data_IF_641684486577
#
_entry.id   IF_641684486577
#
_cell.length_a   1.000
_cell.length_b   1.000
_cell.length_c   1.000
_cell.angle_alpha   90.00
_cell.angle_beta   90.00
_cell.angle_gamma   90.00
#
_symmetry.space_group_name_H-M   'P 1'
#
loop_
_entity.id
_entity.type
_entity.pdbx_description
1 polymer ?
#
# COMPACT_ATOMS: atom_id res chain seq x y z
N UNK A 1 57.96 23.57 -29.52
CA UNK A 1 56.68 23.96 -30.35
C UNK A 1 55.83 22.99 -30.94
N UNK A 2 54.83 23.38 -30.05
CA UNK A 2 53.62 22.03 -30.41
C UNK A 2 52.93 22.36 -31.25
N UNK A 3 52.67 21.68 -32.36
CA UNK A 3 51.93 22.15 -33.89
C UNK A 3 50.27 21.97 -33.29
N UNK A 4 49.83 23.31 -34.08
CA UNK A 4 48.54 23.58 -33.55
C UNK A 4 47.51 22.70 -33.60
N UNK A 5 47.41 21.60 -34.67
CA UNK A 5 46.84 20.52 -35.36
C UNK A 5 46.49 19.46 -34.05
N UNK A 6 47.64 19.59 -33.15
CA UNK A 6 47.19 18.49 -31.96
C UNK A 6 46.52 18.97 -31.00
N UNK A 7 46.33 20.22 -30.81
CA UNK A 7 45.52 21.45 -30.09
C UNK A 7 44.17 21.16 -30.73
N UNK A 8 43.86 21.13 -31.47
CA UNK A 8 42.44 21.43 -32.23
C UNK A 8 41.72 19.62 -32.04
N UNK A 9 42.76 18.65 -32.39
CA UNK A 9 42.36 17.39 -32.03
C UNK A 9 42.10 16.88 -30.33
N UNK A 10 42.67 17.51 -29.82
CA UNK A 10 42.65 17.63 -28.26
C UNK A 10 41.43 18.24 -27.72
N UNK A 11 41.10 18.99 -28.72
CA UNK A 11 39.90 19.97 -27.99
C UNK A 11 38.45 19.22 -28.82
N UNK A 12 38.32 18.58 -30.06
CA UNK A 12 37.52 17.64 -30.45
C UNK A 12 37.20 16.09 -29.72
N UNK A 13 38.32 15.64 -29.43
CA UNK A 13 38.58 14.41 -28.18
C UNK A 13 37.36 14.70 -27.25
N UNK A 14 37.59 15.71 -26.44
CA UNK A 14 37.17 16.25 -25.07
C UNK A 14 35.57 16.28 -25.59
N UNK A 15 35.29 16.97 -26.56
CA UNK A 15 33.83 17.16 -26.66
C UNK A 15 32.77 16.01 -27.21
N UNK A 16 33.29 14.99 -27.73
CA UNK A 16 32.90 13.98 -27.79
C UNK A 16 33.05 12.96 -26.50
N UNK A 17 33.82 13.17 -25.52
CA UNK A 17 34.03 12.15 -24.01
C UNK A 17 32.44 12.89 -23.06
N UNK A 18 31.12 13.74 -23.51
CA UNK A 18 30.32 14.32 -22.80
C UNK A 18 29.42 13.32 -23.02
N UNK A 19 29.47 12.21 -23.16
CA UNK A 19 28.36 11.54 -23.07
C UNK A 19 28.36 10.51 -21.66
N UNK A 20 27.94 11.43 -20.89
CA UNK A 20 27.37 10.42 -19.77
C UNK A 20 26.64 9.63 -20.21
N UNK A 21 26.64 8.26 -20.26
CA UNK A 21 25.33 7.47 -19.95
C UNK A 21 25.09 7.24 -18.90
N UNK A 22 24.45 8.23 -18.35
CA UNK A 22 23.87 7.95 -16.60
C UNK A 22 23.14 6.39 -16.73
N UNK A 23 23.60 5.27 -16.48
CA UNK A 23 22.76 4.48 -16.12
C UNK A 23 21.80 5.03 -14.93
N UNK A 24 20.48 4.65 -15.36
CA UNK A 24 19.34 4.73 -13.95
C UNK A 24 19.45 3.38 -12.85
N UNK A 25 19.60 3.99 -11.65
CA UNK A 25 20.04 2.84 -11.08
C UNK A 25 18.45 2.43 -10.61
N UNK A 26 18.58 0.96 -11.05
CA UNK A 26 17.59 0.34 -11.03
C UNK A 26 17.82 -0.90 -9.48
N UNK A 27 17.09 0.27 -8.40
CA UNK A 27 17.11 -0.30 -7.28
C UNK A 27 16.24 0.54 -5.99
N UNK A 28 15.47 1.20 -6.83
CA UNK A 28 14.28 1.96 -6.52
C UNK A 28 13.32 0.69 -5.90
N UNK A 29 13.10 0.89 -4.40
CA UNK A 29 12.06 -0.34 -4.28
C UNK A 29 10.44 -0.12 -4.79
N UNK A 30 10.64 1.49 -4.63
CA UNK A 30 9.59 1.93 -5.37
C UNK A 30 9.58 2.57 -6.69
N UNK A 31 8.58 2.02 -7.82
CA UNK A 31 8.78 2.60 -9.63
C UNK A 31 7.57 3.27 -9.61
N UNK A 32 8.13 4.74 -10.22
CA UNK A 32 6.72 5.58 -10.49
C UNK A 32 6.20 5.84 -12.13
N UNK A 33 5.06 5.34 -12.24
CA UNK A 33 4.55 4.83 -13.47
C UNK A 33 2.92 6.25 -13.87
N UNK A 34 2.72 6.13 -15.13
CA UNK A 34 1.63 7.13 -14.84
C UNK A 34 0.66 6.38 -14.47
N UNK A 35 -0.70 6.84 -13.67
CA UNK A 35 -1.32 6.48 -12.56
C UNK A 35 -2.59 5.95 -13.42
N UNK A 36 -2.98 3.88 -13.21
CA UNK A 36 -4.32 4.01 -13.40
C UNK A 36 -5.66 5.24 -12.43
N UNK A 37 -7.05 4.80 -13.09
CA UNK A 37 -7.81 5.59 -13.10
C UNK A 37 -8.18 5.53 -11.33
N UNK A 38 -8.02 4.42 -10.65
CA UNK A 38 -8.06 4.23 -8.99
C UNK A 38 -6.34 4.15 -8.30
N UNK A 39 -5.39 4.30 -9.21
CA UNK A 39 -4.02 4.15 -8.91
C UNK A 39 -3.08 5.28 -8.57
N UNK A 40 -2.41 5.41 -7.85
CA UNK A 40 -1.15 6.56 -7.15
C UNK A 40 -0.30 6.80 -8.16
N UNK A 41 -0.32 5.49 -9.37
CA UNK A 41 1.11 5.80 -10.24
C UNK A 41 2.85 5.18 -9.25
N UNK A 42 2.35 5.03 -8.09
CA UNK A 42 3.77 4.77 -7.20
C UNK A 42 3.26 2.78 -7.30
N UNK A 43 4.34 2.13 -8.01
CA UNK A 43 4.71 0.63 -7.91
C UNK A 43 5.36 -0.33 -7.01
N UNK A 44 4.52 -1.28 -6.15
CA UNK A 44 6.11 -1.63 -5.45
C UNK A 44 5.64 -2.97 -6.01
N UNK A 45 6.97 -3.69 -6.30
CA UNK A 45 6.82 -5.23 -6.64
C UNK A 45 5.51 -5.56 -7.55
N UNK A 46 5.74 -4.70 -8.73
CA UNK A 46 5.15 -4.87 -9.73
C UNK A 46 3.52 -4.62 -9.76
N UNK A 47 2.76 -4.14 -8.88
CA UNK A 47 1.72 -3.58 -8.59
C UNK A 47 1.62 -2.17 -7.92
N UNK A 48 0.76 -2.07 -8.78
CA UNK A 48 0.15 -0.33 -8.17
C UNK A 48 0.26 -0.28 -6.99
N UNK A 49 0.22 1.26 -6.33
CA UNK A 49 -0.43 1.49 -4.67
C UNK A 49 -1.25 1.83 -5.10
N UNK A 50 -2.39 1.41 -4.65
CA UNK A 50 -4.04 1.87 -4.71
C UNK A 50 -4.02 3.36 -3.76
N UNK A 51 -5.05 3.67 -3.40
CA UNK A 51 -5.34 5.31 -2.57
C UNK A 51 -5.70 4.31 -1.22
N UNK A 52 -5.93 5.15 -0.40
CA UNK A 52 -6.24 4.77 0.99
C UNK A 52 -8.06 5.28 0.64
N UNK A 53 -8.58 3.81 1.22
CA UNK A 53 -10.02 4.14 1.78
C UNK A 53 -10.61 4.79 2.88
N UNK A 54 -10.74 6.37 2.62
CA UNK A 54 -10.98 7.20 3.84
C UNK A 54 -12.66 6.82 4.49
N UNK A 55 -13.21 7.33 5.15
CA UNK A 55 -14.29 7.13 6.25
C UNK A 55 -15.57 6.97 5.26
N UNK A 56 -15.60 7.63 3.63
CA UNK A 56 -16.61 8.13 3.11
C UNK A 56 -16.79 6.60 2.60
N UNK A 57 -16.00 5.82 2.07
CA UNK A 57 -16.17 4.27 1.96
C UNK A 57 -16.66 3.65 2.79
N UNK A 58 -17.24 3.58 4.45
CA UNK A 58 -17.15 3.11 5.56
C UNK A 58 -18.27 1.95 5.02
N UNK A 59 -19.10 2.56 4.13
CA UNK A 59 -20.48 1.49 4.00
C UNK A 59 -19.86 0.49 3.56
N UNK A 60 -18.80 -0.07 2.81
CA UNK A 60 -18.60 -1.21 1.99
C UNK A 60 -18.25 -2.06 2.88
N UNK A 61 -17.66 -1.85 4.29
CA UNK A 61 -17.35 -2.60 4.98
C UNK A 61 -18.58 -3.21 5.75
N UNK A 62 -20.03 -2.85 5.92
CA UNK A 62 -21.26 -3.48 5.91
C UNK A 62 -22.17 -4.27 4.91
N UNK A 63 -21.56 -4.25 3.66
CA UNK A 63 -21.89 -4.94 2.59
C UNK A 63 -22.37 -6.42 2.81
N UNK A 64 -23.84 -6.40 2.69
CA UNK A 64 -24.41 -7.38 2.45
C UNK A 64 -23.38 -8.72 2.58
N UNK A 65 -22.86 -8.99 1.29
CA UNK A 65 -21.90 -10.03 0.79
C UNK A 65 -20.72 -10.94 2.12
N UNK A 66 -20.66 -9.70 2.74
CA UNK A 66 -19.43 -9.51 3.81
C UNK A 66 -19.17 -10.76 4.26
N UNK A 67 -20.55 -11.11 5.20
CA UNK A 67 -20.54 -12.47 6.18
C UNK A 67 -20.37 -13.57 4.80
N UNK A 68 -20.93 -14.11 3.96
CA UNK A 68 -20.48 -14.42 3.23
C UNK A 68 -19.23 -14.47 2.44
N UNK A 69 -18.35 -13.69 2.25
CA UNK A 69 -16.81 -13.61 1.64
C UNK A 69 -16.18 -14.18 2.31
N UNK A 70 -15.91 -13.13 3.92
CA UNK A 70 -15.21 -13.27 4.59
C UNK A 70 -15.14 -14.36 6.11
N UNK A 71 -16.66 -14.82 5.82
CA UNK A 71 -16.95 -16.03 6.96
C UNK A 71 -16.89 -15.31 8.06
N UNK A 72 -17.43 -14.21 8.56
CA UNK A 72 -17.60 -13.75 10.13
C UNK A 72 -18.13 -14.43 10.88
N UNK A 73 -18.94 -14.81 11.00
CA UNK A 73 -19.43 -15.85 11.47
C UNK A 73 -18.78 -17.17 12.25
N UNK A 74 -17.72 -17.54 11.34
CA UNK A 74 -16.27 -18.52 11.86
C UNK A 74 -15.30 -18.00 12.60
N UNK A 75 -15.10 -16.21 12.03
CA UNK A 75 -14.49 -15.56 12.44
C UNK A 75 -14.75 -14.98 14.14
N UNK A 76 -15.34 -14.71 14.46
CA UNK A 76 -16.41 -14.26 15.60
C UNK A 76 -15.76 -15.71 16.17
N UNK A 77 -16.70 -16.94 16.15
CA UNK A 77 -16.36 -18.20 16.94
C UNK A 77 -14.93 -19.01 17.29
N UNK A 78 -14.60 -18.46 16.33
CA UNK A 78 -12.76 -19.08 16.57
C UNK A 78 -11.99 -17.96 17.35
N UNK A 79 -12.78 -16.73 17.91
CA UNK A 79 -11.82 -16.28 18.76
C UNK A 79 -12.10 -16.94 20.50
N UNK A 80 -13.01 -18.03 20.85
CA UNK A 80 -13.59 -18.24 21.67
C UNK A 80 -13.72 -17.13 22.73
N UNK A 81 -14.71 -16.20 22.88
CA UNK A 81 -15.04 -15.40 23.38
C UNK A 81 -16.12 -15.96 24.46
N UNK A 82 -15.77 -15.42 25.78
CA UNK A 82 -16.36 -15.62 26.79
C UNK A 82 -16.90 -14.67 27.73
N UNK A 83 -18.07 -15.20 27.84
CA UNK A 83 -18.86 -13.85 28.73
C UNK A 83 -17.99 -13.06 29.79
N UNK A 84 -18.61 -11.57 29.69
CA UNK A 84 -18.07 -10.94 30.91
C UNK A 84 -16.74 -10.26 30.35
N UNK A 85 -15.59 -10.97 29.16
CA UNK A 85 -14.62 -10.29 28.48
C UNK A 85 -14.28 -8.70 28.55
N UNK A 86 -13.51 -8.09 28.92
CA UNK A 86 -13.25 -7.04 28.07
C UNK A 86 -12.24 -7.39 27.18
N UNK A 87 -12.34 -6.67 25.76
CA UNK A 87 -11.13 -6.98 24.49
C UNK A 87 -11.46 -5.83 24.23
N UNK A 88 -10.39 -5.59 23.15
CA UNK A 88 -10.10 -4.39 21.88
C UNK A 88 -10.15 -4.83 20.43
N UNK A 89 -11.03 -4.33 20.11
CA UNK A 89 -11.23 -4.02 18.19
C UNK A 89 -10.40 -2.99 17.40
N UNK A 90 -9.02 -3.63 17.60
CA UNK A 90 -8.29 -2.52 16.83
C UNK A 90 -8.20 -2.66 15.18
N UNK A 91 -8.71 -1.38 14.99
CA UNK A 91 -9.01 -0.93 13.38
C UNK A 91 -10.82 -1.12 13.47
N UNK A 92 -11.67 -1.34 14.18
CA UNK A 92 -12.69 -1.75 14.22
C UNK A 92 -13.71 -1.22 12.55
N UNK A 93 -13.21 0.15 12.24
CA UNK A 93 -13.50 0.35 11.10
C UNK A 93 -15.66 0.94 11.36
N UNK A 94 -16.66 0.22 10.92
CA UNK A 94 -18.01 0.77 11.25
C UNK A 94 -18.25 0.12 12.69
N UNK A 95 -17.15 -0.62 13.49
CA UNK A 95 -18.02 -1.38 14.50
C UNK A 95 -18.91 -3.00 13.83
N UNK A 96 -18.46 -3.90 12.51
CA UNK A 96 -19.18 -4.26 12.02
C UNK A 96 -19.02 -5.92 13.08
N UNK A 97 -17.63 -6.22 13.72
CA UNK A 97 -17.27 -7.19 14.28
C UNK A 97 -17.02 -7.08 15.76
N UNK A 98 -17.10 -5.76 16.05
CA UNK A 98 -17.40 -4.86 17.80
C UNK A 98 -18.78 -5.51 18.11
N UNK A 99 -19.54 -4.85 17.43
CA UNK A 99 -21.22 -5.70 17.57
C UNK A 99 -21.41 -6.92 17.83
N UNK A 100 -20.93 -7.78 16.97
CA UNK A 100 -21.15 -9.37 16.58
C UNK A 100 -20.02 -9.86 18.25
N UNK A 101 -19.55 -9.16 18.11
CA UNK A 101 -18.64 -9.77 19.60
C UNK A 101 -19.07 -9.51 20.91
N UNK A 102 -19.49 -8.62 20.84
CA UNK A 102 -20.75 -7.58 22.06
C UNK A 102 -21.66 -8.44 22.15
N UNK A 103 -22.29 -9.45 21.19
CA UNK A 103 -23.57 -10.09 21.16
C UNK A 103 -22.71 -11.65 21.97
N UNK A 104 -21.26 -12.16 21.64
CA UNK A 104 -20.91 -13.31 22.24
C UNK A 104 -20.44 -12.93 23.55
N UNK A 105 -19.48 -11.70 24.29
CA UNK A 105 -19.39 -11.16 25.88
C UNK A 105 -20.26 -11.18 26.48
N UNK A 106 -21.74 -10.74 26.00
CA UNK A 106 -22.92 -10.67 27.25
C UNK A 106 -22.76 -8.96 27.94
N UNK A 107 -24.04 -9.04 28.53
CA UNK A 107 -24.10 -7.82 29.16
C UNK A 107 -22.95 -6.94 30.04
N UNK A 108 -22.34 -8.41 30.45
CA UNK A 108 -21.23 -7.98 31.49
C UNK A 108 -19.57 -7.48 30.55
N UNK A 109 -19.82 -7.75 29.48
CA UNK A 109 -18.32 -7.89 29.08
C UNK A 109 -18.13 -6.38 28.15
N UNK A 110 -17.73 -6.17 27.58
CA UNK A 110 -17.09 -4.67 26.76
C UNK A 110 -16.15 -4.68 26.07
N UNK A 111 -16.22 -4.75 24.96
CA UNK A 111 -15.27 -3.76 23.67
C UNK A 111 -15.04 -2.97 22.79
#
# INVERSE_FOLDING_TARGET
>A
MYEPKFFLLAILLAFFCNINATFAEDSAIYQQFAPTAEGTGKVYMGREIAHVMGYQGASWLEREVREKEERTDILVKSLNLQSGMTIADVGAGTGYLSRRMADSIGAQGTV
#
